data_IF_798674070614
#
_entry.id   IF_798674070614
#
_cell.length_a   1.000
_cell.length_b   1.000
_cell.length_c   1.000
_cell.angle_alpha   90.00
_cell.angle_beta   90.00
_cell.angle_gamma   90.00
#
_symmetry.space_group_name_H-M   'P 1'
#
loop_
_entity.id
_entity.type
_entity.pdbx_description
1 polymer ?
#
# COMPACT_ATOMS: atom_id res chain seq x y z
N UNK A 1 15.16 -2.62 -15.83
CA UNK A 1 14.89 -1.99 -14.24
C UNK A 1 13.82 -2.37 -14.22
N UNK A 2 13.28 -2.23 -13.76
CA UNK A 2 12.00 -2.08 -13.07
C UNK A 2 11.22 -0.89 -13.19
N UNK A 3 10.19 -0.72 -14.15
CA UNK A 3 9.25 0.71 -13.80
C UNK A 3 9.08 1.18 -12.13
N UNK A 4 10.02 2.43 -12.23
CA UNK A 4 9.90 3.22 -10.57
C UNK A 4 8.56 4.14 -10.69
N UNK A 5 8.11 3.55 -9.21
CA UNK A 5 6.62 4.27 -8.68
C UNK A 5 6.90 5.43 -8.25
N UNK A 6 6.18 6.35 -8.76
CA UNK A 6 6.41 7.78 -7.89
C UNK A 6 5.00 7.49 -6.88
N UNK A 7 5.14 8.17 -5.19
CA UNK A 7 4.41 8.02 -4.33
C UNK A 7 3.89 9.28 -3.98
N UNK A 8 2.66 9.85 -4.02
CA UNK A 8 2.41 11.18 -3.20
C UNK A 8 1.72 10.82 -2.27
N UNK A 9 2.02 11.11 -1.15
CA UNK A 9 1.69 10.87 0.14
C UNK A 9 0.67 12.03 0.68
N UNK A 10 -1.16 11.35 0.55
CA UNK A 10 -2.34 12.74 0.82
C UNK A 10 -2.03 12.44 2.37
N UNK A 11 -2.12 11.65 2.94
CA UNK A 11 -2.53 11.55 4.35
C UNK A 11 -1.53 10.47 5.07
N UNK A 12 -0.70 11.10 6.49
CA UNK A 12 0.13 10.02 7.42
C UNK A 12 -0.25 10.51 8.59
N UNK A 13 -1.29 9.63 9.24
CA UNK A 13 -1.87 9.57 11.04
C UNK A 13 -1.46 8.44 11.23
N UNK A 14 -0.15 8.59 12.66
CA UNK A 14 -0.06 7.97 13.49
C UNK A 14 -0.93 7.75 14.59
N UNK A 15 -1.28 6.69 15.27
CA UNK A 15 -1.92 6.38 16.24
C UNK A 15 -1.37 5.55 16.81
N UNK A 16 -1.42 5.64 18.79
CA UNK A 16 -0.41 4.62 19.70
C UNK A 16 0.25 3.52 19.10
N UNK A 17 0.38 2.56 18.24
CA UNK A 17 0.71 1.43 17.92
C UNK A 17 0.14 1.13 16.11
N UNK A 18 -0.51 1.94 15.57
CA UNK A 18 -0.96 2.03 14.05
C UNK A 18 -0.35 3.39 13.79
N UNK A 19 0.09 3.04 12.56
CA UNK A 19 0.32 4.12 11.24
C UNK A 19 -0.32 4.24 10.12
N UNK A 20 -1.47 4.93 9.58
CA UNK A 20 -2.12 4.73 8.18
C UNK A 20 -1.24 5.94 7.52
N UNK A 21 -1.31 5.25 6.25
CA UNK A 21 -0.73 6.28 4.93
C UNK A 21 -1.50 5.88 3.85
N UNK A 22 -2.14 7.25 3.87
CA UNK A 22 -2.72 7.54 2.19
C UNK A 22 -2.13 8.30 1.27
N UNK A 23 -2.31 7.77 0.07
CA UNK A 23 -1.35 8.66 -0.63
C UNK A 23 -2.12 7.90 -2.22
N UNK A 24 -1.38 7.94 -3.19
CA UNK A 24 -1.29 7.64 -4.78
C UNK A 24 -0.26 7.50 -5.22
N UNK A 25 -0.04 6.24 -6.02
CA UNK A 25 0.87 5.85 -6.61
C UNK A 25 0.83 5.60 -8.27
N UNK A 26 1.64 6.23 -8.61
CA UNK A 26 2.13 6.61 -10.37
C UNK A 26 3.08 5.70 -10.85
N UNK A 27 3.07 5.40 -11.49
CA UNK A 27 3.92 4.15 -12.65
C UNK A 27 4.91 5.73 -13.65
N UNK A 28 6.19 5.56 -14.01
CA UNK A 28 6.27 6.21 -14.39
C UNK A 28 6.45 6.42 -16.56
N UNK A 29 5.58 5.10 -16.69
CA UNK A 29 5.59 4.68 -18.03
C UNK A 29 4.16 5.23 -18.09
N UNK A 30 3.47 5.56 -17.21
CA UNK A 30 1.82 5.90 -17.98
C UNK A 30 1.40 7.27 -17.30
N UNK A 31 1.45 8.17 -18.42
CA UNK A 31 1.36 9.63 -18.09
C UNK A 31 0.49 10.42 -18.23
N UNK A 32 -0.74 9.31 -18.25
CA UNK A 32 -2.49 9.40 -18.46
C UNK A 32 -2.76 9.32 -16.69
N UNK A 33 -3.95 9.76 -16.77
CA UNK A 33 -4.48 9.53 -15.16
C UNK A 33 -4.60 8.31 -14.97
N UNK A 34 -5.08 7.29 -16.23
CA UNK A 34 -5.52 5.98 -15.69
C UNK A 34 -4.56 5.16 -15.15
N UNK A 35 -2.83 6.06 -14.96
CA UNK A 35 -1.67 5.41 -14.51
C UNK A 35 -1.66 5.32 -13.13
N UNK A 36 -2.57 6.19 -12.42
CA UNK A 36 -2.66 6.20 -10.75
C UNK A 36 -3.28 5.06 -10.06
N UNK A 37 -2.64 5.17 -8.79
CA UNK A 37 -3.84 4.09 -8.07
C UNK A 37 -4.01 4.74 -6.76
N UNK A 38 -4.86 4.96 -6.45
CA UNK A 38 -5.03 5.54 -5.03
C UNK A 38 -4.73 4.25 -4.35
N UNK A 39 -4.25 4.48 -2.70
CA UNK A 39 -4.04 3.34 -1.71
C UNK A 39 -4.34 3.77 -0.40
N UNK A 40 -4.45 2.71 0.96
CA UNK A 40 -4.40 2.83 1.83
C UNK A 40 -3.60 2.06 2.48
N UNK A 41 -2.73 2.04 3.12
CA UNK A 41 -2.07 0.91 3.57
C UNK A 41 -1.66 1.57 5.01
N UNK A 42 -2.31 0.80 5.84
CA UNK A 42 -2.29 0.39 7.44
C UNK A 42 -0.66 -0.53 8.02
N UNK A 43 -0.63 -0.12 8.92
CA UNK A 43 1.08 -0.40 9.47
C UNK A 43 0.40 -1.07 10.75
N UNK A 44 0.77 -2.05 11.44
CA UNK A 44 0.89 -2.81 12.85
C UNK A 44 2.16 -2.89 13.17
N UNK A 45 2.37 -3.52 14.49
CA UNK A 45 3.58 -3.59 15.25
C UNK A 45 4.35 -4.64 14.09
N UNK A 46 3.23 -5.58 14.13
CA UNK A 46 3.65 -7.13 13.59
C UNK A 46 3.14 -7.46 11.90
N UNK A 47 2.28 -6.71 11.19
CA UNK A 47 1.44 -6.59 10.11
C UNK A 47 1.59 -5.98 9.50
N UNK A 48 1.27 -5.47 8.25
CA UNK A 48 0.57 -4.36 7.19
C UNK A 48 -0.25 -4.65 6.16
N UNK A 49 -1.55 -4.61 6.18
CA UNK A 49 -2.33 -4.51 5.54
C UNK A 49 -2.59 -2.82 4.18
N UNK A 50 -3.08 -3.16 3.05
CA UNK A 50 -2.84 -2.36 2.20
C UNK A 50 -4.53 -2.29 1.45
N UNK A 51 -5.14 -1.51 1.23
CA UNK A 51 -6.29 -1.40 0.22
C UNK A 51 -6.08 -0.39 -0.86
N UNK A 52 -6.33 -1.25 -2.28
CA UNK A 52 -6.04 -0.68 -3.17
C UNK A 52 -7.56 -1.39 -4.32
N UNK A 53 -7.68 -0.06 -5.34
CA UNK A 53 -8.66 -0.56 -6.52
C UNK A 53 -8.22 -2.13 -7.08
N UNK A 54 -9.12 -2.88 -7.43
CA UNK A 54 -8.68 -4.44 -7.91
C UNK A 54 -8.54 -3.94 -9.66
N UNK A 55 -8.47 -2.92 -9.84
CA UNK A 55 -7.55 -2.19 -11.52
C UNK A 55 -6.34 -2.89 -11.47
N UNK A 56 -5.84 -2.93 -12.55
CA UNK A 56 -4.50 -3.33 -13.26
C UNK A 56 -3.27 -2.74 -12.45
N UNK A 57 -3.71 -1.43 -12.32
CA UNK A 57 -2.00 -0.49 -11.52
C UNK A 57 -2.85 -1.26 -9.93
N UNK A 58 -3.97 -1.30 -9.36
CA UNK A 58 -3.75 -2.01 -8.19
C UNK A 58 -3.01 -3.25 -7.77
N UNK A 59 -3.26 -4.04 -8.72
CA UNK A 59 -2.70 -6.00 -8.74
C UNK A 59 -1.19 -5.22 -8.93
N UNK A 60 -0.56 -4.49 -9.93
CA UNK A 60 0.55 -3.92 -10.19
C UNK A 60 1.58 -3.48 -8.95
N UNK A 61 0.68 -2.76 -7.70
CA UNK A 61 1.37 -2.24 -7.19
C UNK A 61 1.21 -3.24 -5.81
N UNK A 62 0.41 -3.81 -5.92
CA UNK A 62 0.27 -5.23 -5.13
C UNK A 62 1.80 -5.65 -5.24
N UNK A 63 1.92 -6.32 -6.73
CA UNK A 63 2.95 -7.16 -7.48
C UNK A 63 4.46 -6.06 -6.63
N UNK A 64 4.93 -5.33 -6.69
CA UNK A 64 5.84 -4.24 -6.13
C UNK A 64 6.65 -4.53 -4.85
N UNK A 65 5.09 -4.29 -4.06
CA UNK A 65 5.09 -4.62 -2.57
C UNK A 65 5.62 -5.70 -2.34
N UNK A 66 5.09 -6.80 -2.75
CA UNK A 66 5.46 -8.29 -2.99
C UNK A 66 6.58 -8.42 -2.94
N UNK A 67 7.49 -8.10 -4.02
CA UNK A 67 9.03 -7.87 -4.16
C UNK A 67 9.56 -7.29 -3.12
N UNK A 68 9.27 -6.14 -2.09
CA UNK A 68 9.97 -5.76 -0.85
C UNK A 68 9.19 -6.69 0.34
N UNK A 69 7.99 -7.02 0.77
CA UNK A 69 7.95 -7.56 1.93
C UNK A 69 7.36 -8.99 1.66
N UNK A 70 8.06 -9.64 0.35
CA UNK A 70 7.61 -11.23 0.51
C UNK A 70 6.22 -11.36 0.34
N UNK A 71 6.40 -12.85 -0.15
CA UNK A 71 4.34 -12.62 -0.61
C UNK A 71 3.91 -12.56 0.45
N UNK A 72 2.11 -12.22 0.44
CA UNK A 72 1.20 -12.02 1.41
C UNK A 72 0.54 -12.92 2.41
N UNK A 73 0.20 -12.76 3.23
CA UNK A 73 -0.07 -13.76 4.17
C UNK A 73 -1.18 -15.04 3.87
N UNK A 74 -1.98 -14.08 3.17
CA UNK A 74 -3.09 -14.92 2.78
C UNK A 74 -3.25 -14.33 1.28
N UNK A 75 -4.13 -15.06 0.43
CA UNK A 75 -4.83 -14.52 -0.78
C UNK A 75 -5.12 -13.34 -0.85
N UNK A 76 -4.86 -12.03 -1.81
CA UNK A 76 -5.73 -10.53 -2.14
C UNK A 76 -7.25 -10.89 -1.92
N UNK A 77 -7.92 -10.23 -0.57
CA UNK A 77 -9.37 -10.67 -1.11
C UNK A 77 -9.56 -9.37 -1.49
N UNK A 78 -11.05 -10.01 -2.12
CA UNK A 78 -11.94 -8.88 -3.02
C UNK A 78 -13.37 -8.42 -1.67
N UNK A 79 -13.25 -7.08 -1.89
CA UNK A 79 -14.42 -6.39 -1.03
C UNK A 79 -14.84 -5.76 -1.82
N UNK A 80 -16.22 -5.82 -2.36
CA UNK A 80 -16.89 -5.03 -2.87
C UNK A 80 -16.88 -4.06 -2.63
N UNK A 81 -16.88 -2.60 -2.95
CA UNK A 81 -17.45 -1.15 -2.70
C UNK A 81 -18.38 -1.12 -3.01
N UNK A 82 -19.76 -0.62 -1.80
CA UNK A 82 -21.05 -0.01 -2.28
C UNK A 82 -20.78 1.51 -2.46
N UNK A 83 -20.91 2.17 -3.67
CA UNK A 83 -20.58 3.76 -3.77
C UNK A 83 -18.89 4.31 -3.66
N UNK A 84 -18.13 4.32 -4.42
CA UNK A 84 -17.75 5.78 -4.32
C UNK A 84 -18.90 6.81 -5.56
N UNK A 85 -18.78 7.91 -5.14
CA UNK A 85 -19.50 9.07 -6.04
C UNK A 85 -19.94 8.53 -7.17
N UNK A 86 -21.14 9.13 -7.67
CA UNK A 86 -21.84 8.36 -9.12
C UNK A 86 -22.63 6.89 -9.19
N UNK A 87 -22.38 6.22 -7.94
CA UNK A 87 -22.96 4.84 -8.39
C UNK A 87 -22.04 3.98 -9.27
N UNK A 88 -21.22 3.93 -9.34
CA UNK A 88 -20.06 3.26 -9.70
C UNK A 88 -19.58 1.91 -8.78
N UNK A 89 -20.31 0.91 -8.77
CA UNK A 89 -19.19 -0.12 -7.67
C UNK A 89 -17.74 -0.46 -8.19
N UNK A 90 -17.00 -0.27 -7.42
CA UNK A 90 -15.59 -0.87 -7.44
C UNK A 90 -15.62 -1.64 -6.74
N UNK A 91 -14.52 -2.64 -7.06
CA UNK A 91 -13.56 -3.37 -6.37
C UNK A 91 -12.56 -3.31 -5.90
N UNK A 92 -12.49 -3.76 -4.29
CA UNK A 92 -10.88 -3.62 -3.35
C UNK A 92 -10.54 -4.73 -3.34
N UNK A 93 -9.02 -4.48 -3.55
CA UNK A 93 -8.15 -5.54 -2.86
C UNK A 93 -7.45 -5.63 -1.37
N UNK A 94 -7.45 -6.32 -1.21
CA UNK A 94 -7.44 -6.15 0.53
C UNK A 94 -5.77 -6.87 0.65
N UNK A 95 -5.16 -6.86 0.81
CA UNK A 95 -3.49 -7.59 1.10
C UNK A 95 -2.90 -7.42 2.43
N UNK A 96 -2.84 -8.57 3.07
CA UNK A 96 -2.19 -8.77 4.42
C UNK A 96 -0.51 -9.22 4.26
N UNK A 97 0.35 -8.99 5.27
CA UNK A 97 2.10 -9.09 5.43
C UNK A 97 2.12 -9.35 6.74
N UNK A 98 2.30 -10.49 7.37
CA UNK A 98 3.48 -10.56 8.53
C UNK A 98 4.69 -9.59 8.26
N UNK A 99 5.32 -8.38 9.17
CA UNK A 99 6.31 -8.16 9.78
C UNK A 99 7.21 -8.13 10.79
N UNK A 100 8.69 -7.72 10.26
CA UNK A 100 9.14 -8.16 11.53
C UNK A 100 8.96 -7.29 12.69
N UNK A 101 8.82 -7.45 13.96
CA UNK A 101 8.66 -6.53 14.69
C UNK A 101 9.43 -5.69 15.17
N UNK A 102 10.82 -6.10 14.78
CA UNK A 102 11.63 -4.77 14.82
C UNK A 102 11.52 -3.61 13.86
N UNK A 103 11.41 -2.40 14.36
CA UNK A 103 11.30 -1.44 13.41
C UNK A 103 12.71 -1.03 12.44
N UNK A 104 13.42 -1.47 13.28
CA UNK A 104 15.48 -1.26 13.04
C UNK A 104 15.36 -2.60 11.88
N UNK A 105 14.61 -3.32 11.34
CA UNK A 105 14.82 -4.51 10.08
C UNK A 105 14.57 -3.96 8.91
N UNK A 106 15.46 -4.36 8.35
CA UNK A 106 16.11 -4.12 6.81
C UNK A 106 14.98 -4.37 5.86
N UNK A 107 13.52 -4.94 6.09
CA UNK A 107 12.30 -4.79 5.27
C UNK A 107 11.26 -4.10 5.56
N UNK A 108 11.34 -3.44 6.83
CA UNK A 108 10.61 -2.37 7.19
C UNK A 108 11.04 -1.08 6.59
N UNK A 109 12.39 -0.83 6.70
CA UNK A 109 13.39 0.21 6.40
C UNK A 109 12.90 0.14 4.76
N UNK A 110 12.84 -0.57 4.09
CA UNK A 110 12.72 -0.86 2.59
C UNK A 110 11.49 -0.25 2.29
N UNK A 111 10.88 -1.09 3.09
CA UNK A 111 9.33 -0.24 2.97
C UNK A 111 8.90 1.37 3.30
N UNK A 112 9.22 1.22 4.03
CA UNK A 112 9.73 2.77 4.45
C UNK A 112 10.36 4.24 3.58
N UNK A 113 11.19 3.45 3.26
CA UNK A 113 12.27 4.29 1.65
C UNK A 113 11.04 4.35 0.49
N UNK A 114 10.35 3.02 -0.30
CA UNK A 114 9.82 2.64 -0.78
C UNK A 114 8.28 3.78 -1.00
N UNK A 115 7.86 4.11 0.19
CA UNK A 115 6.52 4.74 0.81
C UNK A 115 6.85 6.16 0.64
N UNK A 116 8.25 6.69 0.44
CA UNK A 116 8.22 7.90 1.49
C UNK A 116 8.35 8.16 2.80
N UNK A 117 7.77 7.26 3.18
CA UNK A 117 7.55 7.40 4.74
C UNK A 117 8.55 7.60 5.49
N UNK A 118 8.83 8.31 6.92
CA UNK A 118 9.42 8.26 8.13
C UNK A 118 8.73 7.82 9.55
N UNK A 119 7.72 6.35 9.34
CA UNK A 119 7.15 6.34 10.49
C UNK A 119 7.70 5.78 11.45
N UNK A 120 7.81 6.18 12.29
CA UNK A 120 8.24 5.48 13.84
C UNK A 120 7.42 4.48 14.79
N UNK A 121 7.43 3.03 14.91
CA UNK A 121 6.75 2.55 15.50
C UNK A 121 7.41 3.25 17.27
N UNK A 122 6.46 3.28 18.38
CA UNK A 122 6.98 3.08 19.39
C UNK A 122 6.96 1.55 19.86
N UNK A 123 8.69 1.38 20.63
CA UNK A 123 8.40 0.15 21.05
C UNK A 123 7.74 -0.17 22.60
#
# INVERSE_FOLDING_TARGET
MSPEWHIAIDTQEQRRKVAMVEGRARRDDHVADDGEVEFSFTLYPDQASLNVPASTQGRQFIARLTEILGPPKLPPTVKCSCSWGDGVMGAMLIVLWDLPADPAHPLVQSLHAFLGTRIAFPG
#
